data_IF_169555491403
#
_entry.id   IF_169555491403
#
_cell.length_a   1.000
_cell.length_b   1.000
_cell.length_c   1.000
_cell.angle_alpha   90.00
_cell.angle_beta   90.00
_cell.angle_gamma   90.00
#
_symmetry.space_group_name_H-M   'P 1'
#
loop_
_entity.id
_entity.type
_entity.pdbx_description
1 polymer ?
#
# COMPACT_ATOMS: atom_id res chain seq x y z
N UNK A 1 -22.09 -11.94 -15.72
CA UNK A 1 -22.09 -12.14 -14.39
C UNK A 1 -23.32 -10.95 -14.12
N UNK A 2 -23.95 -11.78 -12.98
CA UNK A 2 -25.08 -11.19 -12.57
C UNK A 2 -24.70 -9.76 -11.51
N UNK A 3 -25.67 -8.75 -10.83
CA UNK A 3 -25.37 -8.15 -9.79
C UNK A 3 -24.73 -8.31 -8.45
N UNK A 4 -25.48 -9.84 -8.58
CA UNK A 4 -24.30 -10.66 -7.29
C UNK A 4 -22.97 -11.27 -7.23
N UNK A 5 -22.45 -11.69 -8.17
CA UNK A 5 -21.30 -11.71 -8.84
C UNK A 5 -20.32 -10.61 -8.57
N UNK A 6 -20.96 -9.38 -9.28
CA UNK A 6 -20.21 -8.37 -9.33
C UNK A 6 -19.97 -7.65 -7.79
N UNK A 7 -20.87 -7.82 -6.63
CA UNK A 7 -20.83 -7.62 -5.29
C UNK A 7 -20.53 -8.17 -4.63
N UNK A 8 -20.05 -9.42 -4.87
CA UNK A 8 -19.19 -10.43 -4.31
C UNK A 8 -17.52 -10.21 -4.40
N UNK A 9 -17.37 -10.02 -5.76
CA UNK A 9 -15.88 -9.39 -6.51
C UNK A 9 -15.43 -8.08 -5.67
N UNK A 10 -16.44 -7.03 -5.79
CA UNK A 10 -16.15 -5.82 -5.08
C UNK A 10 -15.60 -6.31 -3.54
N UNK A 11 -16.53 -7.30 -2.95
CA UNK A 11 -16.00 -7.44 -1.37
C UNK A 11 -14.61 -8.24 -1.40
N UNK A 12 -13.98 -9.46 -2.21
CA UNK A 12 -12.95 -10.18 -2.43
C UNK A 12 -11.84 -8.33 -3.04
N UNK A 13 -12.51 -7.60 -3.26
CA UNK A 13 -10.90 -6.06 -4.26
C UNK A 13 -10.91 -5.54 -2.34
N UNK A 14 -12.33 -5.10 -2.18
CA UNK A 14 -12.31 -4.89 -0.49
C UNK A 14 -11.27 -5.35 0.40
N UNK A 15 -11.68 -6.46 0.70
CA UNK A 15 -10.65 -7.81 1.25
C UNK A 15 -9.52 -7.34 0.89
N UNK A 16 -9.04 -7.76 -0.20
CA UNK A 16 -7.61 -7.84 -0.90
C UNK A 16 -6.92 -6.51 -0.50
N UNK A 17 -7.30 -5.16 -1.16
CA UNK A 17 -6.67 -3.43 -0.73
C UNK A 17 -6.83 -3.31 0.93
N UNK A 18 -7.30 -3.92 1.62
CA UNK A 18 -7.55 -3.74 3.14
C UNK A 18 -6.15 -4.57 3.28
N UNK A 19 -6.20 -6.05 3.17
CA UNK A 19 -4.74 -6.22 3.32
C UNK A 19 -3.54 -5.99 2.93
N UNK A 20 -3.99 -5.32 2.12
CA UNK A 20 -2.46 -4.26 1.79
C UNK A 20 -2.27 -3.18 2.20
N UNK A 21 -3.63 -2.63 2.90
CA UNK A 21 -3.18 -1.84 3.37
C UNK A 21 -2.07 -2.22 5.07
N UNK A 22 -3.50 -3.32 5.48
CA UNK A 22 -2.51 -3.74 6.66
C UNK A 22 -0.73 -3.86 6.54
N UNK A 23 -0.76 -4.10 5.79
CA UNK A 23 0.95 -4.63 5.15
C UNK A 23 2.23 -3.45 4.96
N UNK A 24 1.44 -2.72 4.70
CA UNK A 24 1.99 -1.34 3.73
C UNK A 24 2.10 -1.08 5.45
N UNK A 25 1.11 -0.46 5.84
CA UNK A 25 1.06 0.27 7.41
C UNK A 25 2.81 -0.36 8.69
N UNK A 26 2.65 -2.02 8.40
CA UNK A 26 3.82 -2.28 8.90
C UNK A 26 4.97 -2.08 7.93
N UNK A 27 5.11 -2.15 7.27
CA UNK A 27 6.09 -1.76 6.34
C UNK A 27 6.68 -0.40 6.21
N UNK A 28 5.81 0.71 6.39
CA UNK A 28 6.11 2.16 6.61
C UNK A 28 6.77 2.26 8.07
N UNK A 29 6.04 2.00 8.90
CA UNK A 29 6.32 1.98 10.59
C UNK A 29 7.90 1.19 10.39
N UNK A 30 8.47 0.25 9.92
CA UNK A 30 9.84 -0.52 9.96
C UNK A 30 10.53 0.65 9.41
N UNK A 31 10.18 0.90 8.03
CA UNK A 31 10.98 1.45 6.98
C UNK A 31 11.48 3.09 7.99
N UNK A 32 10.40 3.67 8.67
CA UNK A 32 10.66 5.26 9.09
C UNK A 32 11.70 4.65 10.44
N UNK A 33 11.74 4.13 10.85
CA UNK A 33 12.92 3.28 12.10
C UNK A 33 13.93 2.90 11.27
N UNK A 34 14.25 2.00 10.37
CA UNK A 34 15.59 1.77 9.66
C UNK A 34 16.28 2.73 8.73
N UNK A 35 15.06 3.87 8.42
CA UNK A 35 16.16 4.23 7.39
C UNK A 35 17.00 5.85 8.28
N UNK A 36 18.30 6.07 7.56
CA UNK A 36 18.84 7.38 7.87
C UNK A 36 18.92 8.50 6.99
N UNK A 37 18.03 8.32 6.09
CA UNK A 37 17.64 9.84 5.58
C UNK A 37 16.49 10.39 6.24
N UNK A 38 16.48 11.26 7.07
CA UNK A 38 15.46 12.05 7.97
C UNK A 38 14.39 12.43 6.95
N UNK A 39 14.62 12.78 5.77
CA UNK A 39 13.06 13.24 5.04
C UNK A 39 12.63 12.19 4.36
N UNK A 40 13.23 11.19 3.93
CA UNK A 40 12.72 9.65 3.71
C UNK A 40 12.09 9.41 5.21
N UNK A 41 12.47 9.45 6.13
CA UNK A 41 11.62 8.81 7.50
C UNK A 41 10.85 9.89 7.77
N UNK A 42 10.71 11.31 7.56
CA UNK A 42 9.35 11.61 7.68
C UNK A 42 8.36 11.59 6.38
N UNK A 43 9.12 11.36 4.86
CA UNK A 43 7.68 11.09 4.28
C UNK A 43 7.29 9.47 4.54
N UNK A 44 7.74 8.60 5.05
CA UNK A 44 7.53 7.46 5.48
C UNK A 44 6.65 7.23 6.91
N UNK A 45 6.82 8.18 7.65
CA UNK A 45 5.64 8.42 8.98
C UNK A 45 4.56 9.06 8.39
N UNK A 46 4.63 10.49 7.70
CA UNK A 46 3.28 10.66 7.03
C UNK A 46 2.90 10.21 6.21
N UNK A 47 2.87 9.24 5.08
CA UNK A 47 2.51 8.50 4.83
C UNK A 47 1.60 6.81 5.49
N UNK A 48 2.66 6.62 6.55
CA UNK A 48 1.82 5.71 7.53
C UNK A 48 0.30 6.44 8.37
N UNK A 49 0.27 7.43 8.24
CA UNK A 49 -0.72 8.00 9.02
C UNK A 49 -1.98 8.08 8.13
N UNK A 50 -1.55 8.22 6.81
CA UNK A 50 -2.32 8.47 5.35
C UNK A 50 -2.86 6.57 5.40
N UNK A 51 -2.07 5.70 5.50
CA UNK A 51 -2.48 4.77 5.42
C UNK A 51 -3.31 3.77 6.13
N UNK A 52 -2.92 4.28 7.48
CA UNK A 52 -4.17 3.60 8.29
C UNK A 52 -5.68 4.21 8.36
N UNK A 53 -5.70 5.43 8.05
CA UNK A 53 -7.02 5.99 7.51
C UNK A 53 -7.39 5.59 6.27
N UNK A 54 -6.42 5.29 5.54
CA UNK A 54 -7.53 4.29 4.00
C UNK A 54 -7.81 2.70 4.07
N UNK A 55 -6.98 2.34 5.57
CA UNK A 55 -7.80 0.73 5.96
C UNK A 55 -9.07 1.08 7.12
N UNK A 56 -8.96 2.29 7.70
CA UNK A 56 -10.08 2.44 8.29
C UNK A 56 -11.20 2.72 7.33
N UNK A 57 -10.94 3.55 6.40
CA UNK A 57 -12.18 3.48 5.32
C UNK A 57 -12.27 2.17 4.57
N UNK A 58 -11.88 1.22 4.31
CA UNK A 58 -11.82 0.27 3.04
C UNK A 58 -12.46 -0.64 4.70
N UNK A 59 -12.15 -0.57 5.49
CA UNK A 59 -12.77 -1.62 7.22
C UNK A 59 -14.33 -0.91 7.05
N UNK A 60 -14.58 0.18 6.82
CA UNK A 60 -16.13 1.03 6.83
C UNK A 60 -16.93 0.28 5.74
N UNK A 61 -16.11 0.59 4.74
CA UNK A 61 -16.69 -0.03 3.31
C UNK A 61 -17.16 -1.45 3.60
N UNK A 62 -16.29 -2.38 3.81
CA UNK A 62 -16.66 -3.71 3.65
C UNK A 62 -17.62 -3.72 4.96
N UNK A 63 -17.86 -3.19 6.04
CA UNK A 63 -19.25 -3.15 6.92
C UNK A 63 -20.66 -2.81 6.34
N UNK A 64 -20.14 -1.72 5.74
CA UNK A 64 -21.68 -1.10 4.67
C UNK A 64 -22.13 -2.08 3.75
N UNK A 65 -20.96 -3.11 3.32
CA UNK A 65 -21.69 -4.07 2.33
C UNK A 65 -22.39 -5.57 3.02
N UNK A 66 -22.37 -5.03 4.64
CA UNK A 66 -22.30 -6.79 5.44
C UNK A 66 -21.42 -7.64 5.67
N UNK A 67 -20.06 -7.18 4.60
CA UNK A 67 -19.08 -7.92 4.84
C UNK A 67 -18.09 -7.61 5.81
N UNK A 68 -17.34 -8.50 6.50
CA UNK A 68 -16.35 -8.48 7.35
C UNK A 68 -14.65 -8.67 6.78
N UNK A 69 -13.36 -8.03 7.35
CA UNK A 69 -12.42 -8.12 6.59
C UNK A 69 -12.23 -9.93 6.74
N UNK A 70 -12.38 -10.68 5.93
CA UNK A 70 -11.63 -11.99 6.20
C UNK A 70 -9.77 -12.00 6.70
N UNK A 71 -10.35 -13.10 8.18
CA UNK A 71 -8.55 -13.31 8.24
C UNK A 71 -8.04 -14.17 7.29
N UNK A 72 -8.25 -14.08 5.80
CA UNK A 72 -7.26 -14.43 4.49
C UNK A 72 -5.90 -13.99 4.65
N UNK A 73 -4.29 -14.11 5.78
CA UNK A 73 -3.75 -14.30 5.73
C UNK A 73 -2.93 -14.70 4.84
N UNK A 74 -2.96 -15.24 3.89
CA UNK A 74 -2.87 -16.36 3.00
C UNK A 74 -2.57 -16.09 1.69
N UNK A 75 -3.28 -14.89 0.95
CA UNK A 75 -3.32 -14.90 -0.69
C UNK A 75 -2.26 -13.05 -0.64
N UNK A 76 -2.66 -12.53 0.18
CA UNK A 76 -2.20 -10.70 0.19
C UNK A 76 -0.66 -11.43 0.68
N UNK A 77 -0.13 -12.14 1.83
CA UNK A 77 1.34 -12.15 2.48
C UNK A 77 2.11 -12.91 1.14
N UNK A 78 1.37 -13.95 -0.11
CA UNK A 78 1.99 -14.55 -0.94
C UNK A 78 2.98 -13.55 -1.47
N UNK A 79 1.42 -12.59 -2.20
CA UNK A 79 2.11 -11.81 -3.13
C UNK A 79 3.08 -10.49 -2.74
N UNK A 80 2.92 -9.72 -2.06
CA UNK A 80 3.49 -9.32 -0.91
C UNK A 80 5.41 -9.71 -0.42
N UNK A 81 4.99 -10.97 0.02
CA UNK A 81 6.12 -11.50 0.56
C UNK A 81 7.12 -11.58 -0.78
N UNK A 82 6.23 -11.80 -2.14
CA UNK A 82 7.42 -12.34 -3.08
C UNK A 82 8.21 -11.11 -3.47
N UNK A 83 7.39 -9.71 -3.20
CA UNK A 83 8.41 -8.44 -3.54
C UNK A 83 9.29 -8.07 -2.28
N UNK A 84 8.47 -8.32 -1.06
CA UNK A 84 9.68 -8.19 0.13
C UNK A 84 10.96 -9.05 0.44
N UNK A 85 10.61 -10.18 0.18
CA UNK A 85 11.20 -11.50 0.41
C UNK A 85 12.39 -11.28 -0.72
N UNK A 86 12.64 -11.26 -2.12
CA UNK A 86 13.38 -10.58 -2.47
C UNK A 86 14.37 -9.69 -2.02
N UNK A 87 14.29 -8.71 -1.40
CA UNK A 87 14.63 -7.61 -0.79
C UNK A 87 15.20 -7.47 0.43
N UNK A 88 14.63 -8.73 1.48
CA UNK A 88 14.91 -8.62 2.74
C UNK A 88 16.01 -9.61 3.14
N UNK A 89 17.18 -9.82 2.11
CA UNK A 89 18.43 -10.11 2.27
C UNK A 89 19.01 -9.32 3.48
N UNK A 90 19.30 -9.64 4.18
CA UNK A 90 20.38 -8.55 4.94
C UNK A 90 21.55 -8.17 4.41
N UNK A 91 20.95 -6.91 3.77
CA UNK A 91 22.51 -6.31 3.44
C UNK A 91 22.61 -4.32 4.02
N UNK A 92 23.93 -3.94 3.89
CA UNK A 92 23.94 -2.76 4.16
C UNK A 92 23.75 -1.33 3.82
N UNK A 93 22.52 -1.58 2.55
CA UNK A 93 21.56 -0.38 2.07
C UNK A 93 20.29 -0.48 2.42
N UNK A 94 20.54 -0.66 3.76
CA UNK A 94 18.67 -0.19 4.25
C UNK A 94 17.84 0.82 3.51
N UNK A 95 18.78 1.68 3.77
CA UNK A 95 18.22 3.03 3.61
C UNK A 95 17.51 2.88 1.80
N UNK A 96 18.01 2.60 1.09
CA UNK A 96 18.25 2.53 -0.81
C UNK A 96 16.81 1.55 -0.48
N UNK A 97 16.98 0.00 0.06
CA UNK A 97 16.10 -0.72 -0.54
C UNK A 97 14.69 -0.80 0.46
N UNK A 98 14.50 0.33 1.75
CA UNK A 98 13.20 0.87 1.91
C UNK A 98 12.72 1.93 1.10
N UNK A 99 13.47 2.72 0.49
CA UNK A 99 13.13 3.22 -0.34
C UNK A 99 12.25 2.64 -2.07
N UNK A 100 13.27 1.90 -2.15
CA UNK A 100 12.51 0.82 -3.62
C UNK A 100 11.30 0.17 -2.98
N UNK A 101 11.30 -0.48 -1.84
CA UNK A 101 10.36 -1.32 -1.14
C UNK A 101 8.85 -0.25 -1.30
N UNK A 102 8.93 0.43 -0.36
CA UNK A 102 7.72 1.93 -0.43
C UNK A 102 6.93 1.91 -1.69
N UNK A 103 8.05 2.97 -2.31
CA UNK A 103 7.77 3.18 -3.71
C UNK A 103 7.21 1.69 -4.40
N UNK A 104 7.62 0.83 -5.12
CA UNK A 104 6.91 -0.51 -5.11
C UNK A 104 5.79 -0.45 -4.66
N UNK A 105 5.10 -0.48 -3.58
CA UNK A 105 4.32 -0.64 -2.68
C UNK A 105 3.13 0.12 -2.97
N UNK A 106 3.22 1.36 -3.16
CA UNK A 106 2.63 2.64 -3.73
C UNK A 106 2.22 2.27 -5.27
N UNK A 107 2.82 1.53 -6.19
CA UNK A 107 2.40 1.20 -7.66
C UNK A 107 1.67 0.53 -7.44
N UNK A 108 1.36 -0.80 -6.30
CA UNK A 108 0.93 -1.72 -6.36
C UNK A 108 -0.40 -1.49 -5.85
N UNK A 109 -0.50 -0.64 -4.83
CA UNK A 109 -1.48 0.09 -4.16
C UNK A 109 -2.61 0.79 -5.23
N UNK A 110 -1.81 1.88 -5.92
CA UNK A 110 -2.50 2.42 -6.86
C UNK A 110 -3.31 1.70 -8.22
N UNK A 111 -2.62 0.58 -8.21
CA UNK A 111 -3.19 -0.39 -9.53
C UNK A 111 -4.48 -0.95 -9.10
N UNK A 112 -4.30 -1.65 -7.64
CA UNK A 112 -5.31 -2.05 -6.73
C UNK A 112 -6.57 -1.48 -6.91
N UNK A 113 -6.53 -0.03 -6.37
CA UNK A 113 -7.41 1.10 -6.14
C UNK A 113 -7.60 1.22 -7.57
N UNK A 114 -7.21 1.38 -8.19
CA UNK A 114 -7.69 1.91 -9.92
C UNK A 114 -8.74 0.18 -10.18
N UNK A 115 -8.49 -0.86 -9.65
CA UNK A 115 -9.06 -2.22 -10.04
C UNK A 115 -10.65 -2.37 -9.43
N UNK A 116 -10.32 -1.96 -8.38
CA UNK A 116 -11.85 -1.55 -7.48
C UNK A 116 -12.58 -0.30 -7.98
N UNK A 117 -11.95 0.58 -8.54
CA UNK A 117 -12.84 1.45 -8.76
C UNK A 117 -13.28 1.65 -9.98
N UNK A 118 -12.68 0.43 -10.73
CA UNK A 118 -13.45 0.04 -12.19
C UNK A 118 -14.56 -0.92 -11.93
N UNK A 119 -14.08 -1.62 -11.62
CA UNK A 119 -15.20 -2.92 -10.40
C UNK A 119 -16.67 -2.17 -10.15
N UNK A 120 -16.22 -1.01 -8.99
CA UNK A 120 -17.36 -0.46 -8.23
C UNK A 120 -18.50 0.53 -9.08
N UNK A 121 -17.56 0.92 -10.01
CA UNK A 121 -18.87 1.90 -11.30
C UNK A 121 -19.19 1.14 -12.12
N UNK A 122 -18.76 -0.28 -12.67
CA UNK A 122 -19.43 -0.71 -13.13
C UNK A 122 -20.75 -1.59 -12.24
N UNK A 123 -20.63 -2.17 -11.17
CA UNK A 123 -21.77 -1.94 -10.65
C UNK A 123 -22.89 -1.26 -10.03
N UNK A 124 -22.44 -0.29 -10.18
CA UNK A 124 -23.31 1.00 -9.87
C UNK A 124 -22.79 1.25 -8.25
N UNK A 125 -21.99 0.77 -7.54
CA UNK A 125 -21.65 0.74 -6.34
C UNK A 125 -20.82 2.27 -6.30
N UNK A 126 -21.79 3.49 -6.25
CA UNK A 126 -20.95 4.51 -6.30
C UNK A 126 -20.14 5.14 -5.07
N UNK A 127 -20.43 4.83 -3.55
CA UNK A 127 -19.60 4.09 -2.23
C UNK A 127 -18.28 3.85 -2.00
N UNK A 128 -18.14 2.80 -3.05
CA UNK A 128 -16.69 2.40 -2.87
C UNK A 128 -15.91 3.32 -4.34
N UNK A 129 -16.41 3.31 -5.03
CA UNK A 129 -16.34 4.21 -6.11
C UNK A 129 -15.35 5.60 -5.86
N UNK A 130 -16.30 5.86 -5.38
CA UNK A 130 -15.59 7.50 -4.35
C UNK A 130 -14.54 7.67 -3.69
N UNK A 131 -14.74 5.85 -2.40
CA UNK A 131 -14.17 5.84 -1.57
C UNK A 131 -12.47 5.44 -2.21
N UNK A 132 -12.52 4.67 -3.40
CA UNK A 132 -11.24 4.61 -4.19
C UNK A 132 -10.71 5.62 -5.24
N UNK A 133 -11.20 6.43 -5.74
CA UNK A 133 -10.84 7.73 -5.55
C UNK A 133 -9.99 8.90 -4.78
N UNK A 134 -11.05 8.98 -3.82
CA UNK A 134 -9.78 9.90 -2.77
C UNK A 134 -8.59 8.92 -2.52
N UNK A 135 -8.41 7.86 -2.22
CA UNK A 135 -7.45 7.03 -2.04
C UNK A 135 -6.63 7.07 -3.16
N UNK A 136 -7.44 6.49 -3.74
CA UNK A 136 -5.80 6.77 -5.40
C UNK A 136 -5.24 8.10 -5.48
N UNK A 137 -5.88 9.67 -4.82
CA UNK A 137 -5.52 11.17 -5.41
C UNK A 137 -4.11 10.85 -3.81
N UNK A 138 -4.01 10.40 -2.93
CA UNK A 138 -3.09 10.77 -1.85
C UNK A 138 -2.29 9.11 -1.83
N UNK A 139 -2.77 8.17 -2.79
CA UNK A 139 -1.37 7.11 -3.17
C UNK A 139 -0.66 7.91 -4.32
N UNK A 140 -1.25 8.21 -4.99
CA UNK A 140 -0.37 8.55 -6.06
C UNK A 140 0.61 9.97 -5.59
N UNK A 141 0.36 10.95 -4.68
CA UNK A 141 0.89 11.88 -4.05
C UNK A 141 2.14 11.22 -3.59
N UNK A 142 2.03 10.48 -2.81
CA UNK A 142 3.12 9.58 -1.99
C UNK A 142 3.71 8.62 -2.74
N UNK A 143 3.22 8.20 -3.85
CA UNK A 143 4.17 7.58 -5.09
C UNK A 143 5.43 8.70 -5.48
N UNK A 144 4.88 9.92 -5.88
CA UNK A 144 5.64 11.06 -6.14
C UNK A 144 6.56 11.28 -5.51
N UNK A 145 5.95 11.67 -3.81
CA UNK A 145 7.19 12.06 -3.13
C UNK A 145 8.15 11.37 -2.92
N UNK A 146 8.13 9.97 -3.17
CA UNK A 146 9.07 8.29 -3.02
C UNK A 146 9.67 8.36 -4.38
N UNK A 147 9.44 9.24 -5.51
CA UNK A 147 10.18 8.65 -6.47
C UNK A 147 11.13 9.75 -6.27
N UNK A 148 10.68 11.30 -6.11
CA UNK A 148 11.55 12.26 -6.13
C UNK A 148 13.15 11.96 -5.06
N UNK A 149 12.72 10.96 -3.74
CA UNK A 149 13.71 10.53 -2.63
C UNK A 149 14.64 9.08 -3.02
N UNK A 150 14.52 8.66 -4.50
CA UNK A 150 14.74 7.35 -4.82
C UNK A 150 16.51 7.53 -4.81
N UNK A 151 16.66 8.74 -5.73
CA UNK A 151 18.40 8.38 -5.62
C UNK A 151 19.26 8.85 -4.74
N UNK A 152 18.62 9.78 -4.02
CA UNK A 152 19.26 10.56 -2.85
C UNK A 152 19.28 9.40 -1.50
N UNK A 153 18.18 8.69 -1.32
CA UNK A 153 17.91 7.05 -0.82
C UNK A 153 18.90 6.06 -0.96
N UNK A 154 19.10 5.78 -2.03
CA UNK A 154 20.49 5.47 -2.73
C UNK A 154 21.95 5.57 -2.53
N UNK A 155 21.80 7.11 -2.58
CA UNK A 155 23.52 7.39 -2.33
C UNK A 155 23.64 7.50 -0.46
N UNK A 156 22.97 7.39 0.24
CA UNK A 156 22.76 7.18 1.48
C UNK A 156 23.10 6.18 1.71
N UNK A 157 22.67 5.03 1.14
CA UNK A 157 22.83 3.60 1.71
C UNK A 157 23.71 3.21 0.73
N UNK A 158 24.28 3.80 -0.27
CA UNK A 158 25.88 3.48 -0.82
C UNK A 158 26.54 3.51 0.83
N UNK A 159 26.94 5.04 1.22
CA UNK A 159 27.45 5.48 2.54
C UNK A 159 27.54 4.61 3.54
N UNK A 160 26.70 3.36 3.70
CA UNK A 160 26.66 2.78 4.56
C UNK A 160 27.39 1.83 4.67
N UNK A 161 27.57 1.40 3.32
CA UNK A 161 28.28 -0.12 3.08
C UNK A 161 29.63 0.16 3.07
N UNK A 162 30.39 1.53 3.46
CA UNK A 162 31.26 1.49 2.85
C UNK A 162 31.86 2.18 4.17
N UNK A 163 31.39 1.76 5.68
CA UNK A 163 31.79 2.48 6.84
C UNK A 163 31.77 1.14 7.90
#
# INVERSE_FOLDING_TARGET
>A
MSADDLQEQIVKYLTDVHSLEENAAGQLRTGADAVQDEQLALVLREHLAETQEHERLVRERLKALDASPSPLKDVAQKGVAAIGGAMSGAAPDTTGKVAIQAFATEHLEIASYRSLRAAALRAGDSGTADMAERILVEEQAAAQKLDALLEQAALVGLSQTAA
#
